data_IF_401803430682
#
_entry.id   IF_401803430682
#
_cell.length_a   1.000
_cell.length_b   1.000
_cell.length_c   1.000
_cell.angle_alpha   90.00
_cell.angle_beta   90.00
_cell.angle_gamma   90.00
#
_symmetry.space_group_name_H-M   'P 1'
#
loop_
_entity.id
_entity.type
_entity.pdbx_description
1 polymer ?
#
# COMPACT_ATOMS: atom_id res chain seq x y z
N UNK A 1 15.21 21.11 22.16
CA UNK A 1 14.51 20.34 21.34
C UNK A 1 15.13 19.45 20.51
N UNK A 2 14.30 18.33 20.49
CA UNK A 2 15.17 16.79 19.51
C UNK A 2 15.37 17.44 18.12
N UNK A 3 16.36 17.14 17.29
CA UNK A 3 16.16 17.66 16.35
C UNK A 3 15.54 16.66 15.44
N UNK A 4 14.49 16.77 14.48
CA UNK A 4 13.97 15.83 13.79
C UNK A 4 14.64 15.22 12.52
N UNK A 5 14.65 13.75 12.35
CA UNK A 5 15.59 13.39 11.76
C UNK A 5 14.84 13.09 10.10
N UNK A 6 15.53 13.54 8.91
CA UNK A 6 14.62 13.63 7.62
C UNK A 6 13.43 12.55 7.47
N UNK A 7 13.60 11.44 7.89
CA UNK A 7 12.89 10.32 8.10
C UNK A 7 11.82 10.82 8.80
N UNK A 8 11.59 11.48 10.27
CA UNK A 8 10.33 12.37 10.85
C UNK A 8 9.84 13.26 10.16
N UNK A 9 10.62 13.75 9.19
CA UNK A 9 9.89 14.92 8.52
C UNK A 9 9.57 14.55 7.28
N UNK A 10 9.85 13.55 6.51
CA UNK A 10 9.05 12.72 5.74
C UNK A 10 8.11 12.48 5.38
N UNK A 11 7.85 11.87 6.97
CA UNK A 11 6.60 11.13 7.69
C UNK A 11 5.78 12.08 7.73
N UNK A 12 5.84 13.47 8.55
CA UNK A 12 4.97 14.09 8.83
C UNK A 12 4.45 15.13 8.11
N UNK A 13 5.14 15.10 6.68
CA UNK A 13 4.85 15.87 6.07
C UNK A 13 3.89 14.80 4.93
N UNK A 14 4.01 14.08 4.53
CA UNK A 14 3.37 12.89 4.03
C UNK A 14 2.05 12.17 4.40
N UNK A 15 2.20 12.58 5.63
CA UNK A 15 1.11 12.32 6.48
C UNK A 15 0.19 13.06 6.59
N UNK A 16 0.16 14.27 6.10
CA UNK A 16 -0.53 15.85 5.91
C UNK A 16 -1.22 15.87 5.24
N UNK A 17 -0.66 15.59 3.95
CA UNK A 17 -0.95 15.17 2.32
C UNK A 17 -1.74 13.40 1.88
N UNK A 18 -2.30 13.09 2.99
CA UNK A 18 -3.32 11.41 2.17
C UNK A 18 -4.20 11.65 0.79
N UNK A 19 -3.40 10.60 0.11
CA UNK A 19 -4.29 10.86 -1.39
C UNK A 19 -4.79 9.15 -1.48
N UNK A 20 -5.91 9.34 -2.02
CA UNK A 20 -6.05 8.01 -2.39
C UNK A 20 -6.15 6.85 -4.03
N UNK A 21 -6.25 5.95 -3.98
CA UNK A 21 -5.85 5.03 -4.97
C UNK A 21 -4.46 5.53 -6.05
N UNK A 22 -4.94 5.91 -7.53
CA UNK A 22 -4.07 6.53 -8.17
C UNK A 22 -3.86 7.70 -8.28
N UNK A 23 -4.78 8.66 -7.38
CA UNK A 23 -5.02 10.00 -7.72
C UNK A 23 -4.03 10.65 -6.93
N UNK A 24 -2.64 10.91 -7.12
CA UNK A 24 -1.63 10.74 -5.81
C UNK A 24 -0.99 12.21 -6.05
N UNK A 25 -1.51 13.19 -6.78
CA UNK A 25 -0.53 14.47 -7.35
C UNK A 25 -0.03 14.96 -6.44
N UNK A 26 0.24 15.37 -5.13
CA UNK A 26 1.06 15.57 -4.43
C UNK A 26 2.15 15.04 -3.60
N UNK A 27 1.40 13.67 -3.80
CA UNK A 27 2.49 12.78 -3.23
C UNK A 27 3.69 12.41 -4.22
N UNK A 28 3.17 12.13 -5.37
CA UNK A 28 3.95 12.29 -6.38
C UNK A 28 5.08 13.07 -6.45
N UNK A 29 4.57 14.84 -6.23
CA UNK A 29 5.47 16.06 -6.24
C UNK A 29 6.06 15.98 -4.98
N UNK A 30 6.33 15.65 -3.85
CA UNK A 30 6.78 15.54 -2.96
C UNK A 30 7.72 14.60 -2.79
N UNK A 31 7.34 12.85 -3.47
CA UNK A 31 8.58 12.15 -3.97
C UNK A 31 9.51 12.43 -4.49
N UNK A 32 9.14 13.12 -5.58
CA UNK A 32 10.01 13.64 -6.76
C UNK A 32 11.31 14.78 -6.41
N UNK A 33 10.33 15.41 -5.56
CA UNK A 33 11.40 16.62 -5.33
C UNK A 33 12.48 16.18 -3.79
N UNK A 34 12.00 15.09 -3.63
CA UNK A 34 13.02 14.35 -2.49
C UNK A 34 13.95 13.35 -3.28
N UNK A 35 13.48 12.44 -3.95
CA UNK A 35 14.18 11.66 -5.18
C UNK A 35 15.57 12.93 -6.36
N UNK A 36 14.76 13.69 -6.18
CA UNK A 36 15.58 14.46 -7.42
C UNK A 36 16.81 15.51 -6.65
N UNK A 37 16.97 14.93 -5.10
CA UNK A 37 17.96 15.12 -4.38
C UNK A 37 19.31 14.31 -4.24
N UNK A 38 18.83 12.95 -4.48
CA UNK A 38 19.43 12.12 -4.42
C UNK A 38 20.18 11.47 -5.88
N UNK A 39 21.15 11.02 -5.69
CA UNK A 39 22.40 10.60 -6.81
C UNK A 39 22.06 9.12 -7.58
N UNK A 40 20.56 9.41 -8.26
CA UNK A 40 19.85 7.90 -8.62
C UNK A 40 18.92 8.44 -10.22
N UNK A 41 18.89 7.45 -11.07
CA UNK A 41 18.02 7.80 -12.07
C UNK A 41 16.44 7.26 -11.64
N UNK A 42 15.68 8.82 -11.51
CA UNK A 42 14.35 8.58 -11.16
C UNK A 42 13.83 8.06 -12.62
N UNK A 43 12.82 7.03 -12.65
CA UNK A 43 11.60 6.46 -13.46
C UNK A 43 10.15 6.07 -12.97
N UNK A 44 9.83 6.34 -14.10
CA UNK A 44 8.10 6.44 -13.87
C UNK A 44 7.83 5.45 -14.58
N UNK A 45 7.04 3.79 -13.73
CA UNK A 45 6.75 2.95 -14.72
C UNK A 45 4.73 2.96 -14.75
N UNK A 46 4.61 4.23 -14.22
CA UNK A 46 3.43 4.55 -14.45
C UNK A 46 3.01 6.17 -14.07
N UNK A 47 1.71 6.79 -14.55
CA UNK A 47 1.82 8.19 -14.18
C UNK A 47 1.63 8.53 -12.81
N UNK A 48 1.13 7.35 -12.30
CA UNK A 48 1.00 7.37 -10.64
C UNK A 48 1.76 6.65 -9.54
N UNK A 49 3.12 6.15 -10.28
CA UNK A 49 3.98 5.48 -9.53
C UNK A 49 5.38 6.22 -9.99
N UNK A 50 6.27 5.97 -8.84
CA UNK A 50 7.66 6.80 -9.16
C UNK A 50 9.26 5.52 -8.48
N UNK A 51 9.60 5.45 -9.33
CA UNK A 51 11.12 4.46 -8.81
C UNK A 51 12.13 5.38 -8.87
N UNK A 52 13.38 4.77 -7.79
CA UNK A 52 14.55 5.76 -7.54
C UNK A 52 15.73 4.46 -8.04
N UNK A 53 16.70 4.72 -8.99
CA UNK A 53 17.54 3.40 -9.59
C UNK A 53 18.44 3.60 -9.09
N UNK A 54 19.38 2.86 -8.41
CA UNK A 54 21.06 3.30 -8.04
C UNK A 54 21.89 2.16 -8.52
N UNK A 55 22.25 2.18 -9.44
CA UNK A 55 23.06 1.84 -10.45
C UNK A 55 24.50 1.71 -9.82
N UNK A 56 25.09 0.25 -9.35
CA UNK A 56 26.15 -0.01 -8.74
C UNK A 56 27.37 -0.92 -9.67
N UNK A 57 26.62 -1.28 -10.93
CA UNK A 57 27.25 -1.62 -11.63
C UNK A 57 27.28 -3.15 -11.74
N UNK A 58 25.79 -3.76 -10.37
CA UNK A 58 25.76 -4.90 -10.10
C UNK A 58 24.95 -5.73 -11.27
N UNK A 59 25.22 -7.43 -11.43
CA UNK A 59 24.42 -8.16 -12.24
C UNK A 59 22.70 -7.98 -12.16
N UNK A 60 22.52 -8.09 -10.86
CA UNK A 60 21.16 -7.63 -10.49
C UNK A 60 21.19 -6.65 -9.83
N UNK A 61 19.81 -6.68 -9.45
CA UNK A 61 19.13 -5.91 -8.65
C UNK A 61 18.01 -6.10 -7.56
N UNK A 62 18.16 -5.47 -6.62
CA UNK A 62 17.01 -5.65 -5.22
C UNK A 62 16.45 -4.66 -4.93
N UNK A 63 14.73 -5.12 -4.76
CA UNK A 63 14.17 -3.91 -5.17
C UNK A 63 13.35 -3.61 -3.25
N UNK A 64 13.41 -2.65 -2.83
CA UNK A 64 12.48 -2.30 -2.00
C UNK A 64 11.59 -1.02 -1.99
N UNK A 65 10.40 -1.59 -1.12
CA UNK A 65 8.53 -1.21 -2.06
C UNK A 65 8.22 -0.70 -0.78
N UNK A 66 7.92 0.86 -1.04
CA UNK A 66 6.61 1.24 -0.07
C UNK A 66 5.14 1.35 -0.96
N UNK A 67 4.14 1.62 -0.16
CA UNK A 67 2.80 2.09 -1.16
C UNK A 67 2.64 3.48 -0.56
N UNK A 68 1.92 3.90 -1.16
CA UNK A 68 1.63 5.59 -1.39
C UNK A 68 0.16 5.80 -1.03
N UNK A 69 -0.68 5.32 -1.37
CA UNK A 69 -2.33 5.27 -1.33
C UNK A 69 -2.84 5.92 0.53
N UNK A 70 -3.42 6.44 0.52
CA UNK A 70 -4.06 6.50 1.85
C UNK A 70 -5.57 5.74 2.35
N UNK A 71 -6.12 5.84 3.05
CA UNK A 71 -7.76 5.33 3.19
C UNK A 71 -8.46 6.29 3.45
N UNK A 72 -10.13 6.42 2.75
CA UNK A 72 -10.60 7.36 3.10
C UNK A 72 -11.66 6.96 4.63
N UNK A 73 -10.76 7.78 5.48
CA UNK A 73 -11.09 7.70 7.03
C UNK A 73 -10.68 9.08 7.35
N UNK A 74 -11.89 9.83 7.92
CA UNK A 74 -11.48 10.97 8.73
C UNK A 74 -10.83 10.89 10.07
N UNK A 75 -9.35 11.11 9.69
CA UNK A 75 -8.67 10.96 11.12
C UNK A 75 -8.83 12.15 12.69
N UNK A 76 -8.72 11.30 13.44
CA UNK A 76 -9.15 12.01 15.04
C UNK A 76 -8.20 11.67 15.85
N UNK A 77 -6.97 11.53 15.43
CA UNK A 77 -5.45 11.26 16.34
C UNK A 77 -5.26 12.98 17.32
N UNK A 78 -6.08 13.96 16.57
CA UNK A 78 -4.90 14.94 17.10
C UNK A 78 -3.83 15.21 17.16
N UNK A 79 -2.87 14.65 15.85
CA UNK A 79 -1.33 15.36 16.05
C UNK A 79 -1.23 16.17 15.48
N UNK A 80 -0.20 17.12 15.70
CA UNK A 80 0.27 18.04 15.35
C UNK A 80 0.35 18.34 13.46
N UNK A 81 0.70 16.69 12.78
CA UNK A 81 0.79 17.11 11.69
C UNK A 81 0.16 15.54 10.94
N UNK A 82 -1.41 15.99 11.42
CA UNK A 82 -2.61 15.29 10.89
C UNK A 82 -2.97 15.58 9.52
N UNK A 83 -3.30 14.78 9.01
CA UNK A 83 -4.49 15.10 7.79
C UNK A 83 -4.64 16.46 7.56
N UNK A 84 -4.27 16.72 6.28
CA UNK A 84 -4.97 18.33 5.84
C UNK A 84 -6.08 17.93 4.78
N UNK A 85 -5.93 16.59 4.15
CA UNK A 85 -7.38 16.30 3.37
C UNK A 85 -8.15 15.74 4.39
N UNK A 86 -9.40 16.26 4.17
CA UNK A 86 -10.70 16.33 5.05
C UNK A 86 -11.38 14.72 4.56
N UNK A 87 -11.37 14.00 5.47
CA UNK A 87 -11.89 12.36 5.31
C UNK A 87 -10.63 11.62 4.51
N UNK A 88 -9.89 11.51 4.27
CA UNK A 88 -8.76 10.96 4.24
C UNK A 88 -7.41 10.78 5.49
N UNK A 89 -6.56 9.68 5.62
CA UNK A 89 -6.04 9.40 6.67
C UNK A 89 -5.02 8.63 5.83
N UNK A 90 -3.54 8.39 5.99
CA UNK A 90 -2.83 7.34 6.49
C UNK A 90 -3.07 6.37 7.44
N UNK A 91 -3.68 5.97 7.88
CA UNK A 91 -4.48 4.98 8.77
C UNK A 91 -3.25 3.71 8.33
N UNK A 92 -3.15 2.91 7.68
CA UNK A 92 -2.12 2.15 7.19
C UNK A 92 -0.78 1.62 7.35
N UNK A 93 -0.85 2.95 7.45
CA UNK A 93 1.28 4.12 7.77
C UNK A 93 1.97 3.97 6.38
N UNK A 94 1.29 4.16 5.28
CA UNK A 94 2.22 4.23 4.42
C UNK A 94 2.80 5.51 4.13
N UNK A 95 2.76 6.16 4.75
CA UNK A 95 3.28 7.46 4.75
C UNK A 95 4.73 7.06 5.86
N UNK A 96 4.87 6.20 6.58
CA UNK A 96 5.98 5.69 7.58
C UNK A 96 6.87 4.68 6.24
N UNK A 97 6.22 3.99 5.43
CA UNK A 97 6.69 3.24 4.79
C UNK A 97 7.57 3.95 3.66
N UNK A 98 6.81 5.33 2.96
CA UNK A 98 7.54 5.94 2.24
C UNK A 98 9.01 6.50 2.68
N UNK A 99 8.57 6.78 4.19
CA UNK A 99 9.83 7.63 4.51
C UNK A 99 10.95 6.74 4.63
N UNK A 100 10.40 5.48 5.09
CA UNK A 100 11.79 4.55 5.44
C UNK A 100 12.18 4.58 4.17
N UNK A 101 12.21 4.21 2.92
CA UNK A 101 12.32 3.97 1.74
C UNK A 101 13.28 5.14 1.08
N UNK A 102 12.77 5.90 1.57
CA UNK A 102 13.70 7.67 1.22
C UNK A 102 14.60 7.60 1.74
N UNK A 103 14.78 7.41 3.26
CA UNK A 103 15.86 7.21 4.14
C UNK A 103 16.73 6.57 3.75
N UNK A 104 16.24 5.10 3.43
CA UNK A 104 17.57 4.16 2.16
C UNK A 104 17.98 4.61 1.37
N UNK A 105 17.23 5.48 0.67
CA UNK A 105 17.43 5.84 -0.86
C UNK A 105 18.88 7.02 -0.41
N UNK A 106 18.98 8.29 0.56
CA UNK A 106 20.14 8.98 1.00
C UNK A 106 21.01 8.22 1.81
N UNK A 107 20.84 7.00 2.26
CA UNK A 107 21.79 6.05 2.62
C UNK A 107 22.77 5.12 1.59
N UNK A 108 21.76 5.41 0.91
CA UNK A 108 22.69 4.55 -0.93
C UNK A 108 23.24 5.83 -1.19
N UNK A 109 22.99 6.83 -1.18
CA UNK A 109 24.22 8.02 -1.88
C UNK A 109 25.49 7.99 -1.33
N UNK A 110 25.66 7.86 0.19
CA UNK A 110 27.00 7.90 0.72
C UNK A 110 27.70 6.27 0.72
N UNK A 111 27.01 5.39 -0.80
CA UNK A 111 27.81 3.90 -0.93
C UNK A 111 28.33 3.96 -2.35
N UNK A 112 29.45 3.79 -2.10
CA UNK A 112 30.47 3.41 -3.21
C UNK A 112 30.18 2.03 -4.25
N UNK A 113 30.17 1.39 -3.61
CA UNK A 113 30.02 0.13 -4.03
C UNK A 113 28.94 -0.89 -3.36
N UNK A 114 28.17 -1.45 -3.59
CA UNK A 114 27.09 -2.69 -3.31
C UNK A 114 27.34 -3.61 -4.43
N UNK A 115 26.77 -5.19 -3.62
CA UNK A 115 26.68 -6.45 -4.10
C UNK A 115 25.65 -6.94 -5.74
N UNK A 116 24.32 -5.35 -5.41
CA UNK A 116 23.60 -5.33 -6.60
C UNK A 116 23.14 -4.06 -6.81
N UNK A 117 22.27 -3.83 -7.84
CA UNK A 117 22.15 -2.35 -7.78
C UNK A 117 20.36 -2.43 -7.09
N UNK A 118 20.20 -1.24 -6.67
CA UNK A 118 18.87 -1.06 -5.68
C UNK A 118 17.80 -0.42 -6.42
N UNK A 119 16.38 -0.68 -6.45
CA UNK A 119 15.91 -0.33 -6.96
C UNK A 119 14.54 0.13 -5.57
N UNK A 120 14.41 1.44 -4.90
CA UNK A 120 13.48 1.74 -4.53
C UNK A 120 11.94 2.33 -5.51
N UNK A 121 11.01 1.57 -5.16
CA UNK A 121 9.54 1.20 -5.45
C UNK A 121 8.51 1.96 -4.24
N UNK A 122 7.82 3.44 -5.41
CA UNK A 122 6.56 3.73 -4.39
C UNK A 122 5.63 3.28 -5.38
N UNK A 123 4.87 2.58 -4.89
CA UNK A 123 3.55 1.93 -5.63
C UNK A 123 2.13 2.68 -4.90
N UNK A 124 1.18 3.18 -6.43
CA UNK A 124 0.20 3.42 -5.87
C UNK A 124 -1.21 2.25 -5.41
N UNK A 125 -2.13 2.88 -5.22
CA UNK A 125 -3.29 1.83 -5.66
C UNK A 125 -3.18 0.43 -4.76
N UNK A 126 -2.43 0.42 -4.13
CA UNK A 126 -2.19 -0.95 -2.79
C UNK A 126 -3.79 -1.46 -2.33
N UNK A 127 -4.49 -0.18 -1.57
CA UNK A 127 -5.83 -0.62 -0.85
C UNK A 127 -7.33 -0.70 -1.85
N UNK A 128 -6.80 -0.67 -3.34
CA UNK A 128 -8.07 -0.64 -4.09
C UNK A 128 -7.41 -1.68 -5.01
N UNK A 129 -7.23 -1.35 -6.07
CA UNK A 129 -7.30 -1.53 -7.44
C UNK A 129 -5.96 -2.37 -8.40
N UNK A 130 -5.26 -3.24 -7.42
CA UNK A 130 -3.71 -3.54 -7.96
C UNK A 130 -2.92 -2.84 -8.64
N UNK A 131 -2.41 -1.54 -7.86
CA UNK A 131 -1.18 -1.13 -8.63
C UNK A 131 0.02 -1.99 -8.95
N UNK A 132 0.61 -2.66 -8.16
CA UNK A 132 1.40 -3.52 -8.20
C UNK A 132 1.39 -4.52 -9.48
N UNK A 133 0.34 -5.09 -9.67
CA UNK A 133 0.15 -5.67 -10.88
C UNK A 133 0.23 -4.49 -11.96
N UNK A 134 -0.27 -3.72 -12.43
CA UNK A 134 0.07 -2.94 -13.33
C UNK A 134 1.06 -2.44 -13.24
N UNK A 135 2.65 -2.50 -12.36
CA UNK A 135 3.90 -1.88 -12.34
C UNK A 135 4.31 -3.27 -13.32
N UNK A 136 3.86 -4.36 -12.59
CA UNK A 136 4.35 -5.93 -13.34
C UNK A 136 4.40 -5.87 -14.45
N UNK A 137 3.73 -4.89 -15.20
CA UNK A 137 3.06 -5.63 -16.35
C UNK A 137 4.06 -4.16 -17.23
N UNK A 138 4.01 -3.12 -16.89
CA UNK A 138 5.50 -2.53 -17.62
C UNK A 138 6.40 -2.87 -17.96
N UNK A 139 7.21 -4.33 -17.51
CA UNK A 139 8.38 -5.00 -18.02
C UNK A 139 9.36 -3.96 -17.16
N UNK A 140 9.27 -3.24 -15.95
CA UNK A 140 10.35 -2.71 -15.64
C UNK A 140 11.33 -3.91 -14.81
N UNK A 141 10.68 -4.49 -13.95
CA UNK A 141 11.39 -5.21 -13.00
C UNK A 141 12.18 -6.41 -13.97
N UNK A 142 11.86 -6.92 -15.32
CA UNK A 142 12.52 -7.62 -16.37
C UNK A 142 13.84 -6.97 -16.51
N UNK A 143 13.57 -5.74 -17.09
CA UNK A 143 14.35 -4.72 -17.58
C UNK A 143 15.66 -4.19 -16.61
N UNK A 144 15.21 -3.92 -15.39
CA UNK A 144 15.82 -3.73 -14.52
C UNK A 144 16.81 -4.89 -13.73
N UNK A 145 16.31 -6.35 -14.37
CA UNK A 145 17.00 -7.36 -13.52
C UNK A 145 16.70 -7.35 -12.16
N UNK A 146 15.80 -7.40 -11.73
CA UNK A 146 15.16 -7.43 -10.51
C UNK A 146 14.60 -8.55 -9.54
N UNK A 147 15.56 -9.31 -8.96
CA UNK A 147 15.61 -10.62 -7.84
C UNK A 147 14.46 -10.62 -7.24
N UNK A 148 14.80 -10.08 -6.48
CA UNK A 148 14.00 -10.02 -4.83
C UNK A 148 13.42 -8.90 -4.80
N UNK A 149 11.51 -8.43 -4.13
CA UNK A 149 11.85 -7.18 -3.46
C UNK A 149 11.03 -7.56 -2.22
N UNK A 150 11.73 -6.50 -1.70
CA UNK A 150 11.49 -6.20 -0.10
C UNK A 150 10.34 -5.02 0.34
N UNK A 151 9.63 -5.44 1.47
CA UNK A 151 9.00 -4.28 1.77
C UNK A 151 8.43 -4.45 3.47
N UNK A 152 8.45 -3.48 4.12
CA UNK A 152 8.45 -3.24 5.53
C UNK A 152 6.87 -3.35 5.80
N UNK A 153 6.43 -3.42 6.39
CA UNK A 153 5.16 -2.87 7.35
C UNK A 153 5.03 -2.62 8.49
N UNK A 154 4.46 -1.29 8.99
CA UNK A 154 4.43 -0.87 10.33
C UNK A 154 3.19 -1.59 11.26
N UNK A 155 3.65 -2.36 12.22
CA UNK A 155 2.85 -2.89 13.19
C UNK A 155 2.35 -2.85 14.38
N UNK A 156 1.30 -2.15 14.85
CA UNK A 156 0.92 -1.59 16.08
C UNK A 156 1.15 -2.76 17.30
N UNK A 157 1.35 -3.88 17.01
CA UNK A 157 1.17 -4.89 18.31
C UNK A 157 2.90 -4.83 18.68
N UNK A 158 4.04 -4.57 17.74
CA UNK A 158 5.54 -4.87 18.33
C UNK A 158 6.09 -3.38 18.76
N UNK A 159 6.60 -3.84 19.55
CA UNK A 159 7.32 -2.96 20.57
C UNK A 159 8.16 -2.37 19.85
N UNK A 160 8.67 -0.62 19.53
CA UNK A 160 9.69 0.04 18.60
C UNK A 160 10.56 -0.44 18.63
N UNK A 161 11.37 -0.53 17.44
CA UNK A 161 12.38 -1.06 17.09
C UNK A 161 13.02 -2.59 17.34
N UNK A 162 11.31 -3.10 17.16
CA UNK A 162 11.65 -4.53 16.56
C UNK A 162 11.33 -5.13 15.21
N UNK A 163 11.69 -5.72 14.50
CA UNK A 163 11.76 -5.97 13.33
C UNK A 163 11.41 -7.35 13.41
N UNK A 164 9.99 -8.28 12.58
CA UNK A 164 9.48 -9.47 12.70
C UNK A 164 9.41 -10.24 11.45
N UNK A 165 9.50 -11.35 10.87
CA UNK A 165 9.63 -11.94 10.19
C UNK A 165 9.81 -13.40 9.87
N UNK A 166 8.36 -13.87 8.84
CA UNK A 166 8.31 -15.43 9.02
C UNK A 166 9.02 -16.22 7.84
N UNK A 167 9.36 -17.20 7.55
CA UNK A 167 9.72 -17.79 6.38
C UNK A 167 8.14 -18.52 5.71
N UNK A 168 8.05 -18.38 4.31
CA UNK A 168 7.10 -18.43 4.01
C UNK A 168 6.22 -17.62 3.87
N UNK A 169 4.74 -17.74 3.52
CA UNK A 169 3.77 -17.13 3.59
C UNK A 169 3.54 -16.36 4.49
N UNK A 170 3.59 -15.42 4.43
CA UNK A 170 3.48 -14.09 6.03
C UNK A 170 1.92 -13.44 5.65
N UNK A 171 1.68 -13.10 4.55
CA UNK A 171 0.48 -12.26 4.45
C UNK A 171 -0.71 -13.18 3.59
N UNK A 172 -1.96 -13.08 4.37
CA UNK A 172 -2.88 -13.50 3.49
C UNK A 172 -2.95 -12.88 2.07
N UNK A 173 -3.84 -13.43 1.36
CA UNK A 173 -4.07 -13.17 0.23
C UNK A 173 -5.75 -12.41 0.43
N UNK A 174 -5.44 -11.00 -0.01
CA UNK A 174 -7.21 -10.31 0.04
C UNK A 174 -7.59 -10.79 -1.43
N UNK A 175 -9.66 -10.29 -1.35
CA UNK A 175 -9.75 -10.60 -2.44
C UNK A 175 -11.37 -9.81 -2.34
N UNK A 176 -11.68 -9.04 -3.25
CA UNK A 176 -13.15 -8.27 -3.00
C UNK A 176 -14.07 -9.18 -3.71
N UNK A 177 -15.67 -9.18 -3.26
CA UNK A 177 -16.63 -10.00 -3.88
C UNK A 177 -17.22 -9.09 -3.61
N UNK A 178 -18.03 -8.53 -4.81
CA UNK A 178 -19.28 -7.86 -4.81
C UNK A 178 -20.54 -9.10 -5.14
N UNK A 179 -21.53 -9.34 -4.36
CA UNK A 179 -22.38 -9.84 -4.75
C UNK A 179 -23.42 -9.11 -4.29
N UNK A 180 -24.48 -8.84 -6.28
CA UNK A 180 -25.58 -7.84 -6.63
C UNK A 180 -26.62 -8.98 -6.40
N UNK A 181 -27.92 -8.87 -5.83
CA UNK A 181 -29.02 -9.16 -5.69
C UNK A 181 -30.12 -8.31 -6.48
N UNK A 182 -30.89 -9.20 -7.37
CA UNK A 182 -32.02 -7.87 -8.35
C UNK A 182 -33.27 -8.50 -8.00
N UNK A 183 -33.96 -7.88 -7.27
CA UNK A 183 -35.34 -8.29 -6.68
C UNK A 183 -36.47 -7.46 -7.49
N UNK A 184 -37.45 -8.14 -7.06
CA UNK A 184 -38.68 -7.58 -7.55
C UNK A 184 -39.76 -6.74 -6.56
N UNK A 185 -40.44 -5.29 -6.55
CA UNK A 185 -40.97 -5.05 -5.38
C UNK A 185 -42.57 -5.77 -5.97
N UNK A 186 -43.17 -5.81 -4.84
CA UNK A 186 -44.41 -6.76 -4.87
C UNK A 186 -45.25 -6.14 -3.58
N UNK A 187 -46.40 -5.88 -4.16
CA UNK A 187 -47.49 -5.67 -2.95
C UNK A 187 -47.46 -6.50 -1.50
N UNK A 188 -47.89 -6.15 -0.38
CA UNK A 188 -47.80 -6.99 0.84
C UNK A 188 -48.93 -8.56 1.04
N UNK A 189 -50.22 -8.40 0.08
CA UNK A 189 -50.66 -9.36 -0.73
C UNK A 189 -50.28 -10.52 -1.31
N UNK A 190 -49.19 -10.37 -1.87
CA UNK A 190 -48.36 -10.89 -2.40
C UNK A 190 -47.27 -11.61 -2.27
N UNK A 191 -47.06 -11.19 -1.24
CA UNK A 191 -45.90 -11.91 -0.45
C UNK A 191 -45.18 -13.41 -0.39
N UNK A 192 -44.52 -13.64 -1.10
CA UNK A 192 -44.14 -15.25 -1.11
C UNK A 192 -43.76 -15.64 -2.67
N UNK A 193 -44.59 -14.70 -3.78
CA UNK A 193 -44.47 -15.13 -5.42
C UNK A 193 -43.18 -14.55 -5.77
N UNK A 194 -42.72 -13.36 -5.36
CA UNK A 194 -41.97 -12.44 -5.48
C UNK A 194 -39.93 -12.88 -5.04
N UNK A 195 -39.47 -12.14 -5.66
CA UNK A 195 -37.92 -12.57 -5.94
C UNK A 195 -37.45 -11.30 -4.46
N UNK A 196 -37.08 -11.55 -3.53
CA UNK A 196 -37.01 -10.90 -2.27
C UNK A 196 -35.14 -10.97 -2.38
N UNK A 197 -34.67 -9.78 -2.71
CA UNK A 197 -33.68 -9.60 -3.32
C UNK A 197 -32.85 -9.17 -1.48
N UNK A 198 -33.30 -8.46 -0.56
CA UNK A 198 -33.10 -9.23 0.63
C UNK A 198 -32.51 -10.44 1.21
N UNK A 199 -33.69 -11.41 1.40
CA UNK A 199 -33.25 -12.85 1.62
C UNK A 199 -32.15 -13.33 0.82
N UNK A 200 -32.10 -12.97 -0.52
CA UNK A 200 -31.40 -13.50 -1.19
C UNK A 200 -29.75 -12.88 -0.35
N UNK A 201 -29.38 -11.63 -0.88
CA UNK A 201 -28.49 -10.98 0.33
C UNK A 201 -27.77 -11.62 1.60
N UNK A 202 -28.49 -12.13 2.51
CA UNK A 202 -28.55 -12.75 3.91
C UNK A 202 -28.23 -14.21 3.63
N UNK A 203 -28.61 -14.88 2.31
CA UNK A 203 -28.58 -16.00 1.97
C UNK A 203 -27.15 -16.30 1.97
N UNK A 204 -26.74 -15.59 1.05
CA UNK A 204 -25.23 -15.69 0.74
C UNK A 204 -24.48 -15.14 1.19
N UNK A 205 -24.53 -14.18 2.09
CA UNK A 205 -23.57 -13.87 3.23
C UNK A 205 -23.56 -14.95 4.76
N UNK A 206 -25.09 -15.88 4.64
CA UNK A 206 -24.74 -16.93 5.96
C UNK A 206 -23.86 -18.18 5.39
N UNK A 207 -23.91 -18.47 4.16
CA UNK A 207 -23.70 -19.37 3.24
C UNK A 207 -21.67 -19.33 2.95
N UNK A 208 -21.39 -17.84 2.41
CA UNK A 208 -19.79 -17.35 2.64
C UNK A 208 -19.56 -17.39 3.81
N UNK A 209 -20.05 -16.89 5.17
CA UNK A 209 -19.56 -17.28 6.34
C UNK A 209 -19.62 -18.52 6.56
N UNK A 210 -20.26 -19.53 6.51
CA UNK A 210 -19.95 -21.13 6.88
C UNK A 210 -19.13 -21.60 5.68
N UNK A 211 -18.80 -20.92 4.64
CA UNK A 211 -17.67 -21.47 3.97
C UNK A 211 -16.22 -21.10 4.59
N UNK A 212 -15.95 -19.74 5.32
CA UNK A 212 -15.20 -19.42 5.87
C UNK A 212 -14.85 -20.19 6.98
N UNK A 213 -15.57 -20.77 7.76
CA UNK A 213 -15.50 -21.30 8.77
C UNK A 213 -14.61 -22.80 8.62
N UNK A 214 -15.12 -22.98 7.30
CA UNK A 214 -14.73 -24.66 7.23
C UNK A 214 -13.47 -24.71 6.81
N UNK A 215 -12.98 -23.85 5.89
CA UNK A 215 -11.68 -23.85 4.99
C UNK A 215 -10.29 -23.58 5.76
N UNK A 216 -10.41 -22.93 7.07
CA UNK A 216 -9.03 -22.56 7.36
C UNK A 216 -8.90 -22.22 9.27
N UNK A 217 -8.29 -23.39 9.87
CA UNK A 217 -7.94 -23.44 11.27
C UNK A 217 -7.12 -22.20 11.22
N UNK A 218 -7.30 -21.24 11.94
CA UNK A 218 -6.93 -19.65 12.28
C UNK A 218 -6.98 -18.76 11.27
N UNK A 219 -8.05 -18.65 10.33
CA UNK A 219 -8.63 -17.27 9.65
C UNK A 219 -10.00 -16.82 10.62
N UNK A 220 -9.85 -15.85 11.24
CA UNK A 220 -10.99 -14.72 11.86
C UNK A 220 -11.33 -14.07 10.69
N UNK A 221 -12.76 -13.70 10.38
CA UNK A 221 -13.46 -12.95 9.99
C UNK A 221 -13.40 -11.99 10.72
N UNK A 222 -12.79 -10.40 9.99
CA UNK A 222 -13.43 -9.10 10.99
C UNK A 222 -14.37 -8.13 10.24
#
# INVERSE_FOLDING_TARGET
>A
MQTLTPMTVDRSALHRIPELGDELPKTMDYLQDVLGTLDCEVLFPLDSAVCAYFDFGAADTLAFRAEMDALPIAEQTGLPFSSQHSGKMHACGHDGHMAMVLELGRRLCTKQALPHNILLLFQPAEETTGGARRICETGVFERLRVKAIFTLHLWPGLPAGTLAGLPGAMMARSAEVTFTATGRCAHFCSAGSDRDALAACVAFYNEAVALQLLQAPGYTAR
#
